data_IF_093515371177
#
_entry.id   IF_093515371177
#
_cell.length_a   1.000
_cell.length_b   1.000
_cell.length_c   1.000
_cell.angle_alpha   90.00
_cell.angle_beta   90.00
_cell.angle_gamma   90.00
#
_symmetry.space_group_name_H-M   'P 1'
#
loop_
_entity.id
_entity.type
_entity.pdbx_description
1 polymer ?
#
# COMPACT_ATOMS: atom_id res chain seq x y z
N UNK A 1 -31.93 -44.55 49.21
CA UNK A 1 -32.38 -44.96 47.90
C UNK A 1 -31.89 -46.04 46.79
N UNK A 2 -32.42 -47.19 46.95
CA UNK A 2 -32.02 -48.64 46.12
C UNK A 2 -31.69 -48.23 44.92
N UNK A 3 -30.82 -49.10 44.27
CA UNK A 3 -31.12 -49.21 42.70
C UNK A 3 -31.73 -49.95 42.17
N UNK A 4 -32.22 -50.04 41.13
CA UNK A 4 -32.46 -51.15 40.49
C UNK A 4 -32.65 -50.74 38.43
N UNK A 5 -32.30 -51.34 37.48
CA UNK A 5 -31.88 -51.55 36.14
C UNK A 5 -33.58 -52.14 35.36
N UNK A 6 -33.44 -52.20 34.14
CA UNK A 6 -34.25 -53.14 33.76
C UNK A 6 -35.69 -52.68 32.19
N UNK A 7 -35.28 -52.78 31.81
CA UNK A 7 -36.24 -52.43 30.05
C UNK A 7 -36.97 -53.82 30.29
N UNK A 8 -38.51 -53.78 29.48
CA UNK A 8 -38.79 -54.86 28.45
C UNK A 8 -39.34 -54.10 27.29
N UNK A 9 -39.25 -54.49 26.06
CA UNK A 9 -39.63 -55.08 25.07
C UNK A 9 -40.81 -55.40 24.96
N UNK A 10 -41.76 -55.14 23.85
CA UNK A 10 -42.58 -55.91 23.48
C UNK A 10 -44.12 -55.55 23.22
N UNK A 11 -44.86 -55.19 22.33
CA UNK A 11 -45.43 -56.07 21.63
C UNK A 11 -46.22 -55.30 19.97
N UNK A 12 -46.20 -56.03 18.82
CA UNK A 12 -46.90 -56.10 17.70
C UNK A 12 -48.53 -55.40 17.70
N UNK A 13 -48.61 -54.60 17.09
CA UNK A 13 -49.65 -55.15 15.86
C UNK A 13 -49.96 -54.34 14.64
N UNK A 14 -50.26 -54.74 13.63
CA UNK A 14 -50.30 -54.18 12.31
C UNK A 14 -52.08 -54.64 11.96
N UNK A 15 -52.61 -53.43 11.36
CA UNK A 15 -53.26 -53.64 10.36
C UNK A 15 -54.06 -52.43 9.97
N UNK A 16 -54.00 -51.93 8.68
CA UNK A 16 -54.47 -51.23 7.62
C UNK A 16 -56.12 -51.05 8.08
N UNK A 17 -56.50 -49.33 7.12
CA UNK A 17 -57.74 -49.10 6.71
C UNK A 17 -57.50 -48.24 5.41
N UNK A 18 -57.41 -49.04 4.35
CA UNK A 18 -57.87 -48.14 2.85
C UNK A 18 -59.49 -47.13 3.13
N UNK A 19 -59.20 -46.07 2.70
CA UNK A 19 -59.97 -45.66 1.81
C UNK A 19 -59.87 -44.15 0.96
N UNK A 20 -60.08 -43.67 0.04
CA UNK A 20 -60.56 -42.86 -0.78
C UNK A 20 -61.58 -41.56 -0.66
N UNK A 21 -61.19 -40.44 -0.06
CA UNK A 21 -62.13 -39.48 0.64
C UNK A 21 -61.79 -37.78 -0.57
N UNK A 22 -62.81 -38.24 -1.46
CA UNK A 22 -62.62 -37.40 -2.78
C UNK A 22 -63.00 -35.91 -2.65
N UNK A 23 -61.98 -35.30 -2.96
CA UNK A 23 -62.67 -33.94 -3.75
C UNK A 23 -62.84 -33.00 -2.89
N UNK A 24 -62.39 -31.48 -2.90
CA UNK A 24 -62.95 -30.25 -3.36
C UNK A 24 -61.55 -28.98 -3.15
N UNK A 25 -61.10 -28.28 -3.96
CA UNK A 25 -60.80 -27.20 -4.28
C UNK A 25 -60.63 -26.05 -3.06
N UNK A 26 -59.11 -25.45 -3.18
CA UNK A 26 -58.83 -24.85 -1.94
C UNK A 26 -57.25 -23.71 -2.63
N UNK A 27 -57.52 -22.63 -2.90
CA UNK A 27 -56.32 -21.86 -3.38
C UNK A 27 -55.30 -21.50 -2.71
N UNK A 28 -54.25 -21.24 -3.19
CA UNK A 28 -53.60 -20.55 -2.82
C UNK A 28 -52.39 -20.53 -1.44
N UNK A 29 -51.70 -21.26 -1.43
CA UNK A 29 -50.33 -20.94 -0.34
C UNK A 29 -49.24 -22.09 -0.24
N UNK A 30 -47.95 -21.71 -0.56
CA UNK A 30 -46.62 -22.35 -0.33
C UNK A 30 -45.46 -21.87 -1.54
N UNK A 31 -45.02 -21.14 -1.71
CA UNK A 31 -43.33 -21.71 -2.43
C UNK A 31 -43.05 -23.18 -2.31
N UNK A 32 -43.16 -24.11 -3.72
CA UNK A 32 -41.81 -24.89 -3.29
C UNK A 32 -40.97 -24.20 -2.39
N UNK A 33 -40.16 -24.47 -1.48
CA UNK A 33 -38.57 -24.70 -1.01
C UNK A 33 -38.25 -25.72 -1.92
N UNK A 34 -37.61 -24.79 -3.01
CA UNK A 34 -36.74 -25.39 -4.24
C UNK A 34 -35.51 -25.00 -2.51
N UNK A 35 -35.13 -26.17 -2.27
CA UNK A 35 -33.50 -26.20 -1.70
C UNK A 35 -32.59 -25.99 -2.90
N UNK A 36 -32.36 -24.26 -2.27
CA UNK A 36 -31.37 -23.70 -3.28
C UNK A 36 -30.34 -25.17 -2.86
N UNK A 37 -29.70 -25.67 -3.65
CA UNK A 37 -28.09 -26.32 -3.65
C UNK A 37 -27.33 -24.95 -3.14
N UNK A 38 -26.94 -25.30 -2.05
CA UNK A 38 -26.08 -24.14 -1.98
C UNK A 38 -24.37 -24.84 -2.51
N UNK A 39 -24.77 -25.02 -3.62
CA UNK A 39 -23.06 -24.53 -4.64
C UNK A 39 -22.82 -23.88 -4.20
N UNK A 40 -21.74 -24.27 -2.78
CA UNK A 40 -20.17 -23.56 -2.64
C UNK A 40 -20.08 -24.38 -4.15
N UNK A 41 -19.63 -23.16 -4.98
CA UNK A 41 -19.07 -23.80 -6.74
C UNK A 41 -17.20 -23.76 -5.79
N UNK A 42 -17.01 -24.84 -5.63
CA UNK A 42 -15.64 -24.95 -5.11
C UNK A 42 -15.44 -25.02 -6.94
N UNK A 43 -14.31 -24.01 -6.94
CA UNK A 43 -13.39 -23.85 -8.52
C UNK A 43 -12.89 -24.97 -9.03
N UNK A 44 -13.64 -25.58 -9.53
CA UNK A 44 -12.95 -26.44 -10.32
C UNK A 44 -11.55 -26.86 -10.65
N UNK A 45 -10.69 -27.09 -9.99
CA UNK A 45 -9.03 -26.67 -10.02
C UNK A 45 -8.73 -27.30 -11.06
N UNK A 46 -8.66 -26.65 -12.55
CA UNK A 46 -8.63 -27.56 -13.74
C UNK A 46 -6.92 -26.92 -14.45
N UNK A 47 -6.48 -26.96 -15.22
CA UNK A 47 -4.96 -26.79 -15.86
C UNK A 47 -5.19 -25.42 -16.61
N UNK A 48 -6.19 -25.24 -16.87
CA UNK A 48 -6.42 -23.61 -17.52
C UNK A 48 -6.56 -22.52 -16.32
N UNK A 49 -7.36 -23.35 -15.23
CA UNK A 49 -7.90 -22.32 -14.24
C UNK A 49 -6.00 -21.48 -13.49
N UNK A 50 -5.14 -23.09 -13.14
CA UNK A 50 -4.11 -22.49 -12.81
C UNK A 50 -3.02 -21.90 -13.35
N UNK A 51 -3.34 -22.17 -14.81
CA UNK A 51 -2.48 -21.47 -15.87
C UNK A 51 -2.47 -19.63 -15.53
N UNK A 52 -3.85 -19.61 -16.07
CA UNK A 52 -4.50 -18.19 -15.52
C UNK A 52 -3.82 -17.42 -14.21
N UNK A 53 -3.85 -18.12 -13.39
CA UNK A 53 -3.61 -17.65 -11.62
C UNK A 53 -2.18 -17.34 -12.08
N UNK A 54 -1.13 -18.18 -12.12
CA UNK A 54 -0.18 -18.13 -12.73
C UNK A 54 0.46 -17.11 -13.24
N UNK A 55 -0.24 -16.97 -14.28
CA UNK A 55 0.07 -15.70 -15.43
C UNK A 55 -0.55 -14.16 -15.08
N UNK A 56 -1.88 -14.21 -14.25
CA UNK A 56 -2.04 -13.18 -13.39
C UNK A 56 -0.62 -12.61 -12.19
N UNK A 57 -0.52 -13.75 -11.37
CA UNK A 57 0.65 -13.32 -10.87
C UNK A 57 1.79 -12.83 -10.90
N UNK A 58 2.39 -13.36 -12.03
CA UNK A 58 3.62 -13.18 -12.93
C UNK A 58 3.01 -11.34 -13.12
N UNK A 59 2.49 -11.10 -13.85
CA UNK A 59 1.99 -10.14 -14.70
C UNK A 59 1.62 -8.90 -12.97
N UNK A 60 1.28 -9.08 -12.21
CA UNK A 60 1.40 -8.81 -11.16
C UNK A 60 2.66 -8.04 -10.46
N UNK A 61 3.77 -9.31 -10.81
CA UNK A 61 4.63 -8.95 -9.90
C UNK A 61 5.65 -8.22 -10.64
N UNK A 62 5.39 -8.52 -11.91
CA UNK A 62 6.27 -7.37 -13.30
C UNK A 62 6.14 -6.13 -13.17
N UNK A 63 4.79 -5.77 -12.85
CA UNK A 63 4.50 -3.97 -12.54
C UNK A 63 4.94 -3.77 -11.71
N UNK A 64 4.61 -4.47 -10.72
CA UNK A 64 5.35 -4.01 -9.24
C UNK A 64 6.69 -3.71 -9.16
N UNK A 65 7.39 -4.64 -9.75
CA UNK A 65 8.93 -4.54 -9.78
C UNK A 65 9.17 -3.23 -10.69
N UNK A 66 8.74 -2.83 -12.05
CA UNK A 66 8.60 -1.67 -12.48
C UNK A 66 8.36 -0.72 -12.16
N UNK A 67 7.63 -0.23 -11.07
CA UNK A 67 6.92 0.75 -10.13
C UNK A 67 7.85 0.49 -9.19
N UNK A 68 8.36 -0.17 -8.81
CA UNK A 68 9.75 -0.09 -7.56
C UNK A 68 10.62 0.71 -7.97
N UNK A 69 11.43 -0.45 -9.12
CA UNK A 69 12.16 0.81 -10.26
C UNK A 69 12.23 2.25 -10.47
N UNK A 70 11.12 2.21 -10.73
CA UNK A 70 10.52 3.87 -11.02
C UNK A 70 10.85 4.60 -9.63
N UNK A 71 10.11 3.80 -8.69
CA UNK A 71 10.34 4.95 -7.62
C UNK A 71 11.99 5.13 -7.19
N UNK A 72 12.65 3.98 -7.19
CA UNK A 72 14.30 3.89 -7.11
C UNK A 72 14.62 5.13 -7.86
N UNK A 73 14.60 5.35 -9.12
CA UNK A 73 15.18 6.37 -9.97
C UNK A 73 14.83 7.75 -9.43
N UNK A 74 13.59 7.69 -8.94
CA UNK A 74 12.63 8.91 -8.78
C UNK A 74 13.48 9.37 -7.61
N UNK A 75 13.55 8.53 -6.48
CA UNK A 75 14.40 9.17 -5.22
C UNK A 75 15.89 9.13 -5.69
N UNK A 76 16.79 8.50 -6.40
CA UNK A 76 17.79 9.01 -6.53
C UNK A 76 17.87 10.57 -7.15
N UNK A 77 17.03 10.68 -8.09
CA UNK A 77 17.04 12.13 -9.08
C UNK A 77 16.45 13.08 -8.02
N UNK A 78 15.66 12.76 -6.84
CA UNK A 78 15.38 13.61 -6.11
C UNK A 78 16.14 13.88 -4.98
N UNK A 79 17.24 13.04 -4.84
CA UNK A 79 18.54 13.21 -3.64
C UNK A 79 19.54 14.19 -4.83
N UNK A 80 19.57 14.10 -6.05
CA UNK A 80 20.23 14.71 -6.48
C UNK A 80 20.21 16.32 -6.37
N UNK A 81 19.34 16.70 -6.49
CA UNK A 81 18.68 18.53 -6.35
C UNK A 81 19.14 18.51 -5.11
N UNK A 82 19.17 17.71 -3.69
CA UNK A 82 19.30 18.56 -2.44
C UNK A 82 20.63 17.51 -1.94
N UNK A 83 21.75 18.79 -1.44
CA UNK A 83 22.56 18.29 -1.23
C UNK A 83 22.78 18.42 0.36
N UNK A 84 22.32 17.72 1.34
CA UNK A 84 22.13 17.27 2.50
C UNK A 84 22.64 15.65 2.22
N UNK A 85 23.34 15.42 2.48
CA UNK A 85 24.14 13.79 2.36
C UNK A 85 23.35 12.80 3.30
N UNK A 86 23.81 13.32 4.83
CA UNK A 86 23.70 12.10 5.52
C UNK A 86 22.50 11.95 5.99
N UNK A 87 21.31 12.39 6.16
CA UNK A 87 20.20 12.34 6.94
C UNK A 87 19.34 11.06 4.99
N UNK A 88 19.65 11.00 4.20
CA UNK A 88 18.67 10.10 3.19
C UNK A 88 19.76 9.05 2.78
N UNK A 89 20.78 8.91 3.50
CA UNK A 89 21.26 7.34 2.54
C UNK A 89 20.69 6.52 3.14
N UNK A 90 20.23 6.36 4.13
CA UNK A 90 19.41 5.07 4.19
C UNK A 90 17.73 4.94 3.95
N UNK A 91 17.42 6.15 3.16
CA UNK A 91 16.42 6.42 2.84
C UNK A 91 16.13 5.65 0.96
N UNK A 92 17.62 6.03 1.00
CA UNK A 92 18.09 5.61 -0.96
C UNK A 92 18.67 4.19 -0.26
N UNK A 93 19.05 3.32 0.00
CA UNK A 93 19.60 1.99 0.71
C UNK A 93 18.73 1.50 0.59
N UNK A 94 17.27 1.69 1.13
CA UNK A 94 16.22 0.99 1.40
C UNK A 94 15.24 1.03 -0.06
N UNK A 95 15.32 2.26 -0.83
CA UNK A 95 14.58 2.26 -2.18
C UNK A 95 15.60 1.07 -3.12
N UNK A 96 16.81 1.22 -3.27
CA UNK A 96 17.51 0.08 -3.64
C UNK A 96 17.02 -1.04 -3.36
N UNK A 97 17.34 -1.48 -2.08
CA UNK A 97 17.09 -2.69 -1.67
C UNK A 97 15.78 -3.59 -2.76
N UNK A 98 14.51 -2.45 -1.89
CA UNK A 98 13.21 -2.91 -2.30
C UNK A 98 12.95 -3.28 -3.68
N UNK A 99 13.68 -2.19 -4.36
CA UNK A 99 13.76 -2.39 -5.60
C UNK A 99 14.38 -4.05 -6.40
N UNK A 100 15.66 -4.30 -5.73
CA UNK A 100 16.36 -5.29 -6.49
C UNK A 100 15.42 -6.36 -5.72
N UNK A 101 15.11 -6.33 -4.64
CA UNK A 101 14.33 -7.64 -4.42
C UNK A 101 12.75 -7.20 -4.70
N UNK A 102 11.81 -6.91 -5.56
CA UNK A 102 11.19 -6.81 -5.84
C UNK A 102 10.82 -7.63 -7.54
N UNK A 103 12.86 -6.85 -8.10
CA UNK A 103 13.07 -7.90 -9.49
C UNK A 103 13.47 -9.22 -8.97
N UNK A 104 13.88 -9.64 -7.97
CA UNK A 104 13.85 -11.24 -7.55
C UNK A 104 12.35 -11.77 -7.61
N UNK A 105 11.30 -10.69 -6.32
CA UNK A 105 9.71 -12.03 -6.96
C UNK A 105 9.27 -11.89 -8.11
N UNK A 106 9.46 -10.90 -8.87
CA UNK A 106 9.06 -11.06 -10.93
C UNK A 106 9.83 -12.12 -10.80
N UNK A 107 10.98 -12.46 -10.40
CA UNK A 107 12.19 -13.76 -11.39
C UNK A 107 11.45 -15.08 -11.27
N UNK A 108 10.81 -14.50 -9.63
CA UNK A 108 10.24 -16.38 -8.59
C UNK A 108 9.18 -16.47 -9.38
N UNK A 109 7.96 -15.94 -9.62
CA UNK A 109 6.77 -15.55 -10.24
C UNK A 109 6.93 -16.06 -11.89
N UNK A 110 7.60 -15.45 -12.37
CA UNK A 110 7.88 -15.98 -14.05
C UNK A 110 8.48 -17.17 -13.96
N UNK A 111 9.33 -17.85 -12.89
CA UNK A 111 9.58 -19.18 -13.07
C UNK A 111 8.57 -20.03 -12.86
N UNK A 112 7.84 -19.93 -11.67
CA UNK A 112 6.66 -20.77 -11.66
C UNK A 112 5.53 -20.73 -12.48
N UNK A 113 5.60 -19.78 -13.18
CA UNK A 113 4.56 -19.61 -14.41
C UNK A 113 4.62 -19.85 -15.17
N UNK A 114 6.49 -20.09 -15.88
CA UNK A 114 6.91 -21.14 -17.03
C UNK A 114 6.25 -22.94 -16.65
N UNK A 115 6.75 -22.88 -15.13
CA UNK A 115 6.60 -24.66 -15.10
C UNK A 115 4.94 -24.51 -15.10
N UNK A 116 4.21 -24.58 -14.94
CA UNK A 116 2.92 -24.00 -14.75
C UNK A 116 1.96 -24.17 -16.08
N UNK A 117 2.83 -23.54 -17.16
CA UNK A 117 2.72 -23.23 -18.44
C UNK A 117 2.95 -24.72 -19.48
N UNK A 118 3.84 -25.05 -18.93
CA UNK A 118 4.58 -25.76 -19.33
C UNK A 118 4.48 -27.54 -19.17
N UNK A 119 3.10 -27.71 -17.67
CA UNK A 119 2.95 -29.20 -17.18
C UNK A 119 2.03 -29.68 -18.13
N UNK A 120 2.05 -30.84 -17.88
CA UNK A 120 1.21 -31.66 -18.81
C UNK A 120 -0.12 -32.05 -18.40
N UNK A 121 -0.13 -31.76 -16.48
CA UNK A 121 -1.73 -31.66 -15.87
C UNK A 121 -2.18 -33.22 -15.22
N UNK A 122 -1.60 -34.05 -15.29
CA UNK A 122 -2.30 -35.17 -14.81
C UNK A 122 -2.65 -35.07 -13.47
N UNK A 123 -3.29 -35.96 -13.13
CA UNK A 123 -3.40 -36.13 -11.76
C UNK A 123 -2.13 -35.97 -10.55
N UNK A 124 -1.09 -36.40 -10.78
CA UNK A 124 -0.39 -36.37 -9.61
C UNK A 124 0.88 -35.18 -10.15
N UNK A 125 0.74 -34.35 -11.28
CA UNK A 125 1.30 -33.36 -11.88
C UNK A 125 0.50 -31.98 -11.31
N UNK A 126 -1.07 -31.69 -10.98
CA UNK A 126 -1.61 -31.14 -10.85
C UNK A 126 -1.15 -30.36 -9.53
N UNK A 127 -0.81 -31.16 -8.15
CA UNK A 127 -0.88 -31.04 -7.18
C UNK A 127 0.91 -30.22 -6.95
N UNK A 128 2.00 -30.59 -8.45
CA UNK A 128 2.74 -29.69 -8.17
C UNK A 128 2.42 -27.92 -9.09
N UNK A 129 1.36 -28.26 -10.18
CA UNK A 129 1.56 -27.08 -10.32
C UNK A 129 0.26 -26.03 -9.72
N UNK A 130 0.11 -26.95 -8.32
CA UNK A 130 -0.95 -25.92 -7.55
C UNK A 130 0.19 -24.97 -6.58
N UNK A 131 1.31 -26.02 -5.93
CA UNK A 131 2.18 -25.70 -5.35
C UNK A 131 3.17 -24.62 -6.46
N UNK A 132 3.52 -24.68 -7.77
CA UNK A 132 4.11 -23.51 -8.31
C UNK A 132 3.01 -22.01 -8.54
N UNK A 133 1.71 -22.40 -8.33
CA UNK A 133 0.98 -21.27 -8.50
C UNK A 133 0.71 -20.85 -7.01
N UNK A 134 0.92 -21.22 -6.03
CA UNK A 134 1.25 -20.64 -4.88
C UNK A 134 2.74 -19.66 -3.85
N UNK A 135 3.26 -20.15 -5.08
CA UNK A 135 4.60 -19.56 -5.27
C UNK A 135 4.54 -18.21 -6.25
N UNK A 136 4.06 -18.30 -7.27
CA UNK A 136 3.80 -16.99 -8.32
C UNK A 136 3.04 -16.29 -7.15
N UNK A 137 1.72 -16.34 -6.82
CA UNK A 137 0.74 -15.76 -5.97
C UNK A 137 1.59 -14.92 -4.60
N UNK A 138 2.51 -15.60 -4.38
CA UNK A 138 3.05 -15.18 -3.25
C UNK A 138 4.03 -14.09 -4.08
N UNK A 139 5.06 -14.56 -4.18
CA UNK A 139 5.66 -13.66 -5.36
C UNK A 139 5.69 -12.37 -5.55
N UNK A 140 4.06 -12.29 -6.17
CA UNK A 140 3.11 -10.96 -6.22
C UNK A 140 2.77 -10.36 -4.81
N UNK A 141 2.83 -11.48 -4.31
CA UNK A 141 2.00 -10.09 -3.31
C UNK A 141 3.46 -9.47 -2.46
N UNK A 142 4.09 -9.79 -2.20
CA UNK A 142 5.93 -9.89 -1.84
C UNK A 142 6.45 -8.74 -2.69
N UNK A 143 6.04 -8.68 -4.08
CA UNK A 143 6.36 -7.56 -4.69
C UNK A 143 5.91 -6.71 -4.78
N UNK A 144 4.57 -6.27 -4.37
CA UNK A 144 3.62 -5.56 -4.06
C UNK A 144 3.77 -5.07 -2.79
N UNK A 145 4.58 -5.82 -2.02
CA UNK A 145 4.90 -4.37 -0.53
C UNK A 145 6.10 -3.67 -0.98
N UNK A 146 7.19 -4.43 -1.61
CA UNK A 146 8.26 -3.81 -1.86
C UNK A 146 8.32 -2.59 -2.73
N UNK A 147 7.32 -2.88 -3.80
CA UNK A 147 7.14 -1.15 -4.42
C UNK A 147 6.10 -0.23 -3.43
N UNK A 148 5.05 -0.76 -2.61
CA UNK A 148 4.76 0.40 -1.41
C UNK A 148 6.13 0.90 -0.85
N UNK A 149 7.25 -0.27 -0.22
CA UNK A 149 8.30 0.29 0.47
C UNK A 149 9.25 1.54 -0.44
N UNK A 150 9.33 0.95 -1.70
CA UNK A 150 9.91 2.16 -2.40
C UNK A 150 8.91 3.22 -2.67
N UNK A 151 8.03 3.29 -2.89
CA UNK A 151 7.09 4.81 -3.13
C UNK A 151 7.34 5.17 -1.91
N UNK A 152 7.03 4.58 -0.64
CA UNK A 152 7.90 5.47 0.79
C UNK A 152 8.64 5.93 0.74
N UNK A 153 9.85 5.27 0.36
CA UNK A 153 10.99 6.19 0.17
C UNK A 153 11.16 7.70 -0.97
N UNK A 154 10.11 7.20 -1.86
CA UNK A 154 10.24 8.40 -2.89
C UNK A 154 9.65 9.72 -2.43
N UNK A 155 8.62 9.65 -1.66
CA UNK A 155 7.34 10.18 -0.74
C UNK A 155 9.15 11.09 0.36
N UNK A 156 9.44 10.30 1.19
CA UNK A 156 10.12 10.87 2.18
C UNK A 156 11.18 11.68 1.38
N UNK A 157 12.01 11.28 0.52
CA UNK A 157 13.00 12.35 -0.38
C UNK A 157 12.13 13.50 -1.00
N UNK A 158 11.81 13.52 -1.39
CA UNK A 158 10.17 14.31 -2.09
C UNK A 158 10.00 15.32 -0.96
N UNK A 159 9.38 14.89 0.49
CA UNK A 159 9.30 15.73 1.29
C UNK A 159 10.40 16.57 1.63
N UNK A 160 11.94 15.75 1.79
CA UNK A 160 12.97 16.69 2.09
C UNK A 160 13.48 17.34 1.08
N UNK A 161 13.09 17.76 -0.32
CA UNK A 161 13.48 18.43 -1.41
C UNK A 161 12.67 19.28 -1.30
N UNK A 162 11.24 19.40 -0.25
CA UNK A 162 10.42 20.59 -0.18
C UNK A 162 10.69 21.53 0.89
N UNK A 163 11.09 20.75 2.30
CA UNK A 163 11.96 21.12 2.87
C UNK A 163 12.81 21.75 3.10
N UNK A 164 13.90 21.51 2.20
CA UNK A 164 15.26 22.14 1.54
C UNK A 164 14.53 23.45 0.68
N UNK A 165 13.66 23.41 -0.08
CA UNK A 165 13.21 24.52 -0.79
C UNK A 165 12.60 25.58 -0.26
N UNK A 166 11.62 24.98 0.90
CA UNK A 166 11.31 26.78 1.62
C UNK A 166 11.93 26.34 3.02
N UNK A 167 12.92 26.39 3.42
CA UNK A 167 14.16 27.06 4.05
C UNK A 167 14.63 27.83 3.06
N UNK A 168 14.99 27.80 1.84
CA UNK A 168 15.95 28.85 1.19
C UNK A 168 14.89 29.42 0.63
N UNK A 169 13.23 29.30 0.78
CA UNK A 169 12.21 30.66 0.74
C UNK A 169 12.70 31.43 1.97
N UNK A 170 12.70 30.88 3.34
CA UNK A 170 12.02 31.87 4.59
C UNK A 170 13.81 32.37 4.23
N UNK A 171 14.84 32.29 4.21
CA UNK A 171 15.99 32.86 3.77
C UNK A 171 16.15 34.27 3.17
N UNK A 172 15.70 33.96 1.91
CA UNK A 172 15.38 34.71 0.54
C UNK A 172 14.56 35.87 1.29
N UNK A 173 13.79 35.19 2.33
CA UNK A 173 12.50 36.95 2.22
C UNK A 173 13.13 37.22 3.98
N UNK A 174 13.73 36.95 4.81
CA UNK A 174 14.30 37.65 5.76
C UNK A 174 15.58 38.17 5.19
N UNK A 175 16.17 37.66 4.20
CA UNK A 175 17.27 39.00 3.35
C UNK A 175 16.68 40.16 2.69
N UNK A 176 15.21 39.85 2.23
CA UNK A 176 14.62 40.58 1.24
C UNK A 176 13.75 41.95 2.29
N UNK A 177 13.57 41.61 3.33
CA UNK A 177 13.29 42.24 4.91
C UNK A 177 14.26 43.15 5.72
N UNK A 178 15.09 42.21 5.41
CA UNK A 178 16.47 43.15 6.05
C UNK A 178 17.00 44.65 4.90
N UNK A 179 16.91 43.77 3.87
CA UNK A 179 17.44 44.77 3.05
C UNK A 179 16.51 45.74 2.87
N UNK A 180 15.27 45.72 2.80
CA UNK A 180 13.79 46.81 2.62
C UNK A 180 14.31 47.54 3.88
N UNK A 181 14.47 46.99 5.16
CA UNK A 181 14.91 48.22 6.76
C UNK A 181 15.68 48.87 6.42
N UNK A 182 17.12 48.37 5.93
CA UNK A 182 18.22 49.09 5.51
C UNK A 182 17.54 50.24 4.35
N UNK A 183 17.32 49.66 3.39
CA UNK A 183 16.97 50.79 2.02
C UNK A 183 16.03 52.22 2.52
N UNK A 184 15.32 51.74 3.73
CA UNK A 184 14.58 52.47 4.61
C UNK A 184 15.43 54.08 5.53
N UNK A 185 16.50 52.70 5.95
CA UNK A 185 16.91 53.95 6.88
C UNK A 185 18.33 54.54 6.30
N UNK A 186 19.03 54.10 5.16
CA UNK A 186 19.31 54.84 4.04
C UNK A 186 18.37 56.27 3.35
N UNK A 187 16.79 56.15 3.03
CA UNK A 187 16.68 56.93 2.54
C UNK A 187 16.63 58.22 3.60
N UNK A 188 16.42 57.72 4.96
CA UNK A 188 16.03 58.77 5.74
C UNK A 188 17.26 59.62 6.13
N UNK A 189 18.47 59.35 6.26
CA UNK A 189 19.71 59.93 6.52
C UNK A 189 20.18 60.52 5.03
N UNK A 190 19.41 60.84 3.98
CA UNK A 190 19.92 60.95 2.55
C UNK A 190 18.85 62.11 2.01
N UNK A 191 17.95 62.11 3.51
CA UNK A 191 16.45 63.11 2.49
C UNK A 191 16.09 64.02 3.53
N UNK A 192 17.06 63.70 5.26
CA UNK A 192 16.18 64.13 6.42
C UNK A 192 14.76 63.75 6.64
N UNK A 193 13.98 63.01 5.95
CA UNK A 193 12.32 62.56 5.99
C UNK A 193 12.38 62.06 6.37
N UNK A 194 11.80 61.74 7.52
CA UNK A 194 11.07 60.32 8.43
C UNK A 194 10.27 59.46 7.94
N UNK A 195 9.35 60.17 7.04
CA UNK A 195 7.89 59.72 6.83
C UNK A 195 7.60 59.51 5.57
N UNK A 196 8.58 58.46 4.87
CA UNK A 196 8.83 58.23 3.41
C UNK A 196 7.43 57.42 3.47
N UNK A 197 6.58 57.37 2.71
CA UNK A 197 5.04 56.57 3.33
C UNK A 197 5.66 55.36 2.57
N UNK A 198 6.10 55.49 0.98
CA UNK A 198 6.64 54.33 0.30
C UNK A 198 7.73 53.27 0.62
N UNK A 199 8.31 53.84 1.41
CA UNK A 199 9.29 53.37 1.89
C UNK A 199 8.97 52.32 3.41
N UNK A 200 7.99 52.88 3.97
CA UNK A 200 7.05 52.10 5.23
C UNK A 200 6.12 51.30 4.78
N UNK A 201 5.71 51.23 3.45
CA UNK A 201 4.86 50.09 2.57
C UNK A 201 5.80 49.22 2.42
N UNK A 202 6.71 49.15 1.70
CA UNK A 202 7.66 48.73 1.29
C UNK A 202 8.36 47.83 2.66
N UNK A 203 8.43 47.93 3.29
CA UNK A 203 8.71 47.28 4.77
C UNK A 203 7.72 46.50 5.23
N UNK A 204 6.70 47.34 5.30
CA UNK A 204 5.13 46.15 6.05
C UNK A 204 5.75 45.40 4.83
N UNK A 205 5.33 45.87 3.81
CA UNK A 205 4.87 44.06 2.32
C UNK A 205 5.82 43.16 2.69
N UNK A 206 7.35 43.46 3.04
CA UNK A 206 8.37 42.79 3.08
C UNK A 206 8.38 41.66 4.63
N UNK A 207 7.84 41.99 5.65
CA UNK A 207 7.32 41.77 6.92
C UNK A 207 5.69 40.88 6.24
N UNK A 208 5.50 41.33 5.76
CA UNK A 208 4.03 40.24 5.51
C UNK A 208 4.55 38.94 4.80
N UNK A 209 5.18 39.41 3.57
CA UNK A 209 5.94 38.02 3.11
C UNK A 209 6.38 37.79 3.42
N UNK A 210 7.39 37.65 4.35
CA UNK A 210 8.51 37.31 5.49
C UNK A 210 7.73 35.63 6.62
N UNK A 211 6.45 36.74 6.98
CA UNK A 211 5.64 35.85 7.67
C UNK A 211 5.28 35.00 7.08
N UNK A 212 4.81 34.58 5.67
CA UNK A 212 4.03 33.94 4.70
C UNK A 212 5.15 32.87 4.60
N UNK A 213 6.21 33.37 4.64
CA UNK A 213 7.11 32.22 3.71
C UNK A 213 7.68 31.86 5.23
N UNK A 214 7.90 31.83 6.34
CA UNK A 214 8.19 31.59 7.62
C UNK A 214 7.05 30.25 8.25
N UNK A 215 5.73 30.66 7.82
CA UNK A 215 4.68 29.83 8.52
C UNK A 215 4.60 28.85 6.99
N UNK A 216 5.01 29.00 5.76
CA UNK A 216 5.12 28.18 5.00
C UNK A 216 5.91 27.20 4.94
N UNK A 217 7.18 27.17 5.36
CA UNK A 217 8.78 26.81 5.60
C UNK A 217 8.46 25.73 7.29
N UNK A 218 7.90 25.73 7.53
CA UNK A 218 7.56 25.50 8.58
C UNK A 218 6.44 24.36 8.92
N UNK A 219 5.45 24.73 8.09
CA UNK A 219 4.39 23.58 7.44
C UNK A 219 5.60 22.52 6.65
N UNK A 220 5.75 23.15 5.56
CA UNK A 220 7.19 21.60 5.07
C UNK A 220 7.79 21.18 5.47
N UNK A 221 8.77 21.88 6.82
CA UNK A 221 9.57 21.01 7.65
C UNK A 221 8.10 19.98 8.89
N UNK A 222 7.57 20.63 9.18
CA UNK A 222 6.83 19.16 9.69
C UNK A 222 6.50 17.83 8.98
N UNK A 223 5.37 18.54 7.43
CA UNK A 223 5.42 17.34 6.86
C UNK A 223 6.64 16.24 5.86
N UNK A 224 7.77 16.89 6.40
CA UNK A 224 8.88 16.54 5.78
C UNK A 224 9.62 15.44 6.99
N UNK A 225 9.53 15.94 8.07
CA UNK A 225 10.32 14.78 9.38
C UNK A 225 9.13 13.85 9.55
N UNK A 226 8.05 14.20 9.27
CA UNK A 226 6.77 13.33 9.54
C UNK A 226 7.11 12.31 8.93
N UNK A 227 6.88 12.38 6.92
CA UNK A 227 7.14 11.55 5.97
C UNK A 227 8.44 10.66 5.87
N UNK A 228 9.37 10.80 6.55
CA UNK A 228 10.77 10.66 7.04
C UNK A 228 10.99 9.35 7.77
N UNK A 229 10.25 9.83 9.11
CA UNK A 229 9.52 9.11 10.45
C UNK A 229 9.08 7.80 9.61
N UNK A 230 7.77 7.80 8.73
CA UNK A 230 7.00 7.19 8.37
C UNK A 230 7.75 5.78 7.57
N UNK A 231 8.64 6.67 6.70
CA UNK A 231 9.83 5.78 5.69
C UNK A 231 10.69 4.73 6.84
N UNK A 232 11.02 5.62 7.80
CA UNK A 232 11.95 4.93 8.51
C UNK A 232 10.97 3.50 9.60
N UNK A 233 10.14 3.43 9.98
CA UNK A 233 8.94 2.64 10.62
C UNK A 233 8.97 1.13 9.76
N UNK A 234 8.46 1.83 8.35
CA UNK A 234 8.16 0.66 7.04
C UNK A 234 9.58 0.05 6.90
N UNK A 235 10.36 0.64 6.56
CA UNK A 235 11.44 -0.12 6.67
C UNK A 235 12.23 -0.89 8.02
N UNK A 236 12.04 -0.56 8.93
CA UNK A 236 11.79 -1.64 10.24
C UNK A 236 10.98 -2.61 10.53
N UNK A 237 9.73 -2.54 10.16
CA UNK A 237 8.81 -3.30 9.89
C UNK A 237 9.14 -4.07 9.46
N UNK A 238 9.23 -3.75 7.65
CA UNK A 238 9.97 -4.27 6.55
C UNK A 238 10.73 -5.54 7.10
N UNK A 239 12.20 -5.62 7.62
CA UNK A 239 12.97 -5.93 8.44
C UNK A 239 12.37 -7.46 8.88
N UNK A 240 11.32 -6.86 9.73
CA UNK A 240 10.53 -7.59 10.90
C UNK A 240 9.76 -8.70 10.50
N UNK A 241 9.19 -8.63 9.38
CA UNK A 241 8.41 -9.48 8.55
C UNK A 241 8.83 -10.62 7.78
N UNK A 242 10.21 -10.18 7.20
CA UNK A 242 11.14 -10.97 6.23
C UNK A 242 11.91 -12.12 7.19
N UNK A 243 11.85 -11.33 8.20
CA UNK A 243 12.77 -12.44 9.70
C UNK A 243 11.93 -13.64 10.03
N UNK A 244 10.49 -13.17 9.59
CA UNK A 244 9.76 -14.44 10.39
C UNK A 244 9.21 -15.75 9.09
N UNK A 245 8.86 -15.15 8.47
CA UNK A 245 9.21 -15.97 6.53
C UNK A 245 10.23 -17.02 6.59
N UNK A 246 11.61 -16.48 6.94
CA UNK A 246 12.30 -17.37 7.08
C UNK A 246 12.83 -18.17 7.72
N UNK A 247 11.89 -18.16 9.64
CA UNK A 247 11.99 -18.95 10.72
C UNK A 247 10.86 -20.46 10.85
#
# INVERSE_FOLDING_TARGET
>A
NEENIVNPDGSDDVTDKEEDGEVLEGQNGSPKKLAEQKVHAQEEVNKESLKLKAKNAKVEAEKAAKAAESAKKNTLDALEKVNVPTKLDKVKEFAESAATQAKNQETIATEAETKVSEGNGDDGELGNLKTEVDKAEKAAKKAKQLQIKAQIAEQAVKAQVAKTEAEKAKTDAEAAQKDAIAAKEVAIKETDTSNSQYATKAVHMATEEEGKAKHEAQTAIEKADKAVEEAQKEVEKGIEDESKEIS
#
